data_IF_122314722438
#
_entry.id   IF_122314722438
#
_cell.length_a   1.000
_cell.length_b   1.000
_cell.length_c   1.000
_cell.angle_alpha   90.00
_cell.angle_beta   90.00
_cell.angle_gamma   90.00
#
_symmetry.space_group_name_H-M   'P 1'
#
loop_
_entity.id
_entity.type
_entity.pdbx_description
1 polymer ?
#
# COMPACT_ATOMS: atom_id res chain seq x y z
N UNK A 1 -27.46 -16.44 64.70
CA UNK A 1 -27.26 -16.29 62.93
C UNK A 1 -28.82 -16.19 62.36
N UNK A 2 -28.06 -15.08 60.64
CA UNK A 2 -27.50 -14.31 60.86
C UNK A 2 -28.08 -12.88 59.86
N UNK A 3 -27.67 -11.87 60.51
CA UNK A 3 -27.94 -10.68 59.89
C UNK A 3 -27.52 -9.27 59.95
N UNK A 4 -27.25 -8.54 59.51
CA UNK A 4 -27.10 -8.00 58.14
C UNK A 4 -25.87 -7.79 57.18
N UNK A 5 -25.68 -8.10 56.29
CA UNK A 5 -24.64 -7.88 55.36
C UNK A 5 -24.56 -6.18 54.90
N UNK A 6 -23.88 -5.10 55.93
CA UNK A 6 -23.54 -3.84 55.40
C UNK A 6 -22.72 -3.87 54.33
N UNK A 7 -22.20 -3.22 53.79
CA UNK A 7 -21.20 -3.36 52.99
C UNK A 7 -20.25 -2.23 53.28
N UNK A 8 -19.16 -2.90 53.60
CA UNK A 8 -17.75 -2.37 54.33
C UNK A 8 -17.00 -1.77 53.60
N UNK A 9 -16.55 -0.17 53.89
CA UNK A 9 -15.38 0.32 53.28
C UNK A 9 -14.24 -0.65 52.23
N UNK A 10 -14.20 -1.33 53.17
CA UNK A 10 -13.00 -2.81 52.17
C UNK A 10 -13.71 -3.31 50.76
N UNK A 11 -14.65 -3.40 50.60
CA UNK A 11 -15.96 -3.72 49.72
C UNK A 11 -15.84 -2.81 48.39
N UNK A 12 -15.81 -1.52 49.01
CA UNK A 12 -15.77 -0.61 48.18
C UNK A 12 -14.58 -0.45 47.41
N UNK A 13 -13.45 -0.27 48.51
CA UNK A 13 -12.06 -0.59 48.06
C UNK A 13 -11.58 -1.85 47.07
N UNK A 14 -12.30 -2.47 46.78
CA UNK A 14 -12.59 -4.01 46.17
C UNK A 14 -13.11 -3.99 44.65
N UNK A 15 -13.83 -3.20 44.64
CA UNK A 15 -14.84 -2.69 43.79
C UNK A 15 -13.57 -1.71 42.55
N UNK A 16 -12.91 -0.57 43.27
CA UNK A 16 -12.42 0.22 42.65
C UNK A 16 -11.18 -0.19 42.15
N UNK A 17 -10.39 -1.33 43.11
CA UNK A 17 -9.35 -1.79 42.41
C UNK A 17 -9.42 -2.89 40.88
N UNK A 18 -10.68 -3.43 41.06
CA UNK A 18 -11.40 -4.10 39.86
C UNK A 18 -11.27 -3.05 38.78
N UNK A 19 -12.10 -2.45 39.22
CA UNK A 19 -12.56 -0.97 38.28
C UNK A 19 -11.26 -0.62 37.10
N UNK A 20 -10.19 0.06 38.21
CA UNK A 20 -8.89 0.53 37.51
C UNK A 20 -8.41 -0.70 37.02
N UNK A 21 -8.15 -1.86 37.37
CA UNK A 21 -7.77 -3.02 36.95
C UNK A 21 -8.06 -3.09 35.30
N UNK A 22 -9.75 -3.06 35.27
CA UNK A 22 -10.28 -2.90 33.99
C UNK A 22 -9.98 -1.95 32.80
N UNK A 23 -9.93 -0.57 33.18
CA UNK A 23 -9.24 0.25 32.64
C UNK A 23 -7.77 0.03 32.20
N UNK A 24 -7.27 -0.35 32.92
CA UNK A 24 -5.48 -0.51 32.73
C UNK A 24 -5.64 -1.52 31.15
N UNK A 25 -6.27 -2.47 31.45
CA UNK A 25 -6.32 -3.73 30.41
C UNK A 25 -6.99 -3.23 29.53
N UNK A 26 -7.69 -2.04 29.44
CA UNK A 26 -8.66 -1.70 28.23
C UNK A 26 -7.44 -0.30 27.62
N UNK A 27 -6.69 0.30 28.67
CA UNK A 27 -6.00 1.08 27.80
C UNK A 27 -4.77 0.31 26.86
N UNK A 28 -4.21 -0.63 27.72
CA UNK A 28 -3.08 -1.50 27.07
C UNK A 28 -3.66 -2.27 25.38
N UNK A 29 -5.09 -2.97 25.23
CA UNK A 29 -5.36 -2.84 24.06
C UNK A 29 -5.42 -1.95 23.15
N UNK A 30 -5.69 -0.76 23.61
CA UNK A 30 -5.80 0.46 22.50
C UNK A 30 -4.69 0.42 22.00
N UNK A 31 -3.68 0.95 23.08
CA UNK A 31 -2.24 1.18 22.98
C UNK A 31 -1.33 -0.03 22.13
N UNK A 32 -1.57 -1.33 21.91
CA UNK A 32 -1.61 -2.12 21.16
C UNK A 32 -1.97 -2.46 20.04
N UNK A 33 -3.30 -1.82 20.04
CA UNK A 33 -3.63 -1.78 18.56
C UNK A 33 -3.35 -0.43 18.06
N UNK A 34 -3.04 -0.01 18.36
CA UNK A 34 -2.12 1.44 17.94
C UNK A 34 -0.89 1.23 17.09
N UNK A 35 0.04 0.29 18.10
CA UNK A 35 1.81 -0.02 17.05
C UNK A 35 0.93 -0.81 16.22
N UNK A 36 -0.15 -2.14 16.44
CA UNK A 36 -0.28 -2.56 15.34
C UNK A 36 -0.88 -1.82 14.00
N UNK A 37 -1.54 -1.03 14.23
CA UNK A 37 -2.23 0.06 13.13
C UNK A 37 -1.00 0.34 12.48
N UNK A 38 0.06 1.08 13.29
CA UNK A 38 0.90 1.82 12.31
C UNK A 38 2.32 0.94 12.31
N UNK A 39 2.61 -0.10 12.33
CA UNK A 39 3.46 -1.32 11.63
C UNK A 39 3.14 -1.86 10.57
N UNK A 40 1.95 -1.78 10.28
CA UNK A 40 1.16 -1.87 8.95
C UNK A 40 1.99 -0.85 7.74
N UNK A 41 1.95 0.22 8.20
CA UNK A 41 2.39 1.61 6.86
C UNK A 41 3.83 1.27 7.00
N UNK A 42 4.03 1.12 8.20
CA UNK A 42 6.32 1.17 8.41
C UNK A 42 6.72 -0.21 7.16
N UNK A 43 6.02 -1.35 7.69
CA UNK A 43 6.41 -2.46 6.82
C UNK A 43 6.00 -2.35 5.41
N UNK A 44 4.99 -1.62 4.88
CA UNK A 44 4.80 -0.95 3.56
C UNK A 44 6.04 -0.15 2.99
N UNK A 45 6.67 0.53 4.03
CA UNK A 45 7.95 1.41 3.02
C UNK A 45 9.20 0.64 3.50
N UNK A 46 9.22 -0.65 4.33
CA UNK A 46 10.35 -1.72 4.35
C UNK A 46 10.29 -2.53 3.33
N UNK A 47 9.41 -2.38 2.27
CA UNK A 47 8.72 -3.71 1.73
C UNK A 47 9.18 -3.20 0.22
N UNK A 48 9.67 -1.56 -0.35
CA UNK A 48 9.93 -1.11 -1.36
C UNK A 48 11.25 -1.39 -1.65
N UNK A 49 12.14 -2.72 -0.55
CA UNK A 49 13.69 -3.20 -0.97
C UNK A 49 13.62 -4.22 -1.78
N UNK A 50 12.51 -4.85 -1.83
CA UNK A 50 12.62 -6.43 -2.08
C UNK A 50 11.23 -6.63 -2.84
N UNK A 51 11.70 -7.31 -4.33
CA UNK A 51 10.29 -7.15 -5.42
C UNK A 51 10.23 -8.28 -5.91
N UNK A 52 10.48 -9.31 -4.96
CA UNK A 52 9.49 -10.78 -5.24
C UNK A 52 8.56 -11.66 -4.07
N UNK A 53 8.15 -10.84 -2.91
CA UNK A 53 6.76 -11.62 -2.27
C UNK A 53 5.71 -11.73 -2.96
N UNK A 54 4.76 -12.54 -2.49
CA UNK A 54 2.99 -12.58 -3.24
C UNK A 54 2.51 -11.14 -2.02
N UNK A 55 2.02 -10.58 -2.61
CA UNK A 55 1.00 -9.35 -2.25
C UNK A 55 -0.04 -10.07 -1.54
N UNK A 56 0.58 -10.52 -0.27
CA UNK A 56 -0.75 -10.70 0.91
C UNK A 56 -1.08 -9.70 1.57
N UNK A 57 -2.39 -9.40 1.00
CA UNK A 57 -3.06 -8.20 1.71
C UNK A 57 -2.74 -7.69 2.93
N UNK A 58 -1.75 -6.47 2.82
CA UNK A 58 -1.65 -5.89 4.32
C UNK A 58 -2.71 -5.24 5.00
N UNK A 59 -3.74 -4.83 4.11
CA UNK A 59 -5.11 -4.71 4.68
C UNK A 59 -5.72 -5.40 6.00
N UNK A 60 -4.95 -6.33 6.34
CA UNK A 60 -5.32 -7.06 7.29
C UNK A 60 -4.57 -7.29 8.55
N UNK A 61 -3.68 -6.40 8.67
CA UNK A 61 -2.74 -5.56 9.73
C UNK A 61 -3.50 -4.26 9.70
N UNK A 62 -4.02 -3.83 9.35
CA UNK A 62 -4.91 -2.42 9.08
C UNK A 62 -6.32 -2.18 9.90
N UNK A 63 -6.84 -3.20 9.76
CA UNK A 63 -8.16 -4.11 10.11
C UNK A 63 -8.01 -4.47 11.24
N UNK A 64 -7.12 -5.68 11.43
CA UNK A 64 -6.87 -5.76 13.10
C UNK A 64 -6.33 -5.11 14.19
N UNK A 65 -5.80 -4.20 13.74
CA UNK A 65 -4.82 -2.80 14.69
C UNK A 65 -6.56 -1.93 14.50
N UNK A 66 -7.20 -1.81 13.97
CA UNK A 66 -8.52 -0.93 14.02
C UNK A 66 -9.72 -1.81 14.85
N UNK A 67 -10.04 -2.71 14.84
CA UNK A 67 -10.91 -3.98 15.65
C UNK A 67 -10.27 -3.86 17.03
N UNK A 68 -9.02 -4.29 17.60
CA UNK A 68 -8.51 -4.04 18.55
C UNK A 68 -8.51 -2.57 19.84
N UNK A 69 -8.68 -1.79 18.92
CA UNK A 69 -8.80 0.01 19.39
C UNK A 69 -10.68 -0.86 19.67
N UNK A 70 -11.19 -1.41 19.12
CA UNK A 70 -13.08 -0.87 18.66
C UNK A 70 -13.19 -1.77 20.03
N UNK A 71 -12.38 -3.07 20.10
CA UNK A 71 -12.35 -3.83 21.40
C UNK A 71 -12.32 -3.01 23.01
N UNK A 72 -11.25 -2.54 22.69
CA UNK A 72 -10.86 -1.77 23.99
C UNK A 72 -11.67 -0.49 23.92
N UNK A 73 -12.20 0.21 23.21
CA UNK A 73 -13.57 0.85 23.57
C UNK A 73 -14.91 0.29 24.16
N UNK A 74 -15.43 -0.63 23.43
CA UNK A 74 -15.97 -1.24 23.82
C UNK A 74 -16.30 -1.96 25.35
N UNK A 75 -15.04 -2.54 25.87
CA UNK A 75 -14.33 -3.11 27.08
C UNK A 75 -14.85 -1.82 28.39
N UNK A 76 -14.00 -0.32 28.00
CA UNK A 76 -14.16 0.61 28.95
C UNK A 76 -15.86 0.86 28.82
N UNK A 77 -16.73 1.09 27.74
CA UNK A 77 -17.97 1.38 28.04
C UNK A 77 -18.98 0.37 28.68
N UNK A 78 -18.76 -1.05 28.50
CA UNK A 78 -19.35 -2.22 29.26
C UNK A 78 -18.60 -1.93 30.42
N UNK A 79 -17.43 -1.59 31.19
CA UNK A 79 -17.12 -1.28 32.89
C UNK A 79 -17.95 -0.15 33.23
N UNK A 80 -18.00 0.67 32.49
CA UNK A 80 -18.74 1.97 32.66
C UNK A 80 -20.04 1.78 33.09
N UNK A 81 -20.87 0.40 32.20
CA UNK A 81 -22.28 0.52 32.23
C UNK A 81 -22.80 -0.49 33.78
N UNK A 82 -21.57 -1.32 33.71
CA UNK A 82 -21.61 -2.11 35.03
C UNK A 82 -21.29 -1.60 35.88
N UNK A 83 -20.41 -0.51 36.27
CA UNK A 83 -20.56 -0.04 37.82
C UNK A 83 -21.44 1.23 37.65
N UNK A 84 -22.89 1.63 37.00
CA UNK A 84 -23.74 2.48 36.91
C UNK A 84 -25.13 1.26 37.16
N UNK A 85 -25.15 0.06 36.84
CA UNK A 85 -25.78 -0.89 37.66
C UNK A 85 -25.76 -1.20 39.15
N UNK A 86 -24.57 -1.12 39.21
CA UNK A 86 -24.17 -1.93 40.83
C UNK A 86 -24.24 -0.62 41.72
N UNK A 87 -24.50 0.26 41.22
CA UNK A 87 -24.72 1.85 41.62
C UNK A 87 -26.19 1.86 41.81
N UNK A 88 -27.02 1.44 40.84
CA UNK A 88 -29.04 1.28 40.99
C UNK A 88 -28.92 0.48 42.12
N UNK A 89 -28.50 -1.04 41.85
CA UNK A 89 -29.05 -2.01 42.98
C UNK A 89 -28.12 -1.33 44.24
N UNK A 90 -27.66 -0.59 44.64
CA UNK A 90 -27.38 0.02 46.05
C UNK A 90 -28.56 0.99 46.82
N UNK A 91 -29.59 1.24 45.74
CA UNK A 91 -30.78 2.60 45.89
C UNK A 91 -31.31 1.83 47.37
N UNK A 92 -30.86 1.75 48.48
CA UNK A 92 -31.44 1.69 49.81
C UNK A 92 -31.20 2.53 50.61
N UNK A 93 -32.04 3.56 50.72
CA UNK A 93 -32.31 4.69 51.39
C UNK A 93 -31.02 4.99 52.70
N UNK A 94 -29.88 5.73 52.76
CA UNK A 94 -29.17 6.04 53.90
C UNK A 94 -28.25 6.34 54.08
N UNK A 95 -27.03 6.56 52.82
CA UNK A 95 -25.65 6.84 52.70
C UNK A 95 -25.44 8.41 52.39
N UNK A 96 -25.36 9.33 53.06
CA UNK A 96 -25.29 10.97 52.97
C UNK A 96 -23.45 10.41 52.90
N UNK A 97 -22.80 9.72 52.06
CA UNK A 97 -21.60 10.03 51.75
C UNK A 97 -20.95 9.40 50.49
N UNK A 98 -21.20 9.55 49.65
CA UNK A 98 -20.58 8.74 48.16
C UNK A 98 -20.97 9.66 47.20
N UNK A 99 -20.37 11.30 47.02
CA UNK A 99 -19.54 11.37 45.41
C UNK A 99 -19.31 10.88 44.84
N UNK A 100 -19.71 9.84 43.57
CA UNK A 100 -18.57 8.77 42.79
C UNK A 100 -17.46 10.40 42.45
N UNK A 101 -16.64 9.64 42.05
CA UNK A 101 -15.34 10.29 41.72
C UNK A 101 -15.59 10.75 40.25
N UNK A 102 -16.33 12.23 39.97
CA UNK A 102 -17.00 12.71 38.33
C UNK A 102 -15.57 12.28 37.37
N UNK A 103 -14.49 12.74 38.13
CA UNK A 103 -12.78 12.77 37.27
C UNK A 103 -12.83 11.66 36.28
N UNK A 104 -12.92 10.22 37.17
CA UNK A 104 -13.10 9.04 36.92
C UNK A 104 -13.97 8.58 35.45
N UNK A 105 -15.42 9.02 35.06
CA UNK A 105 -16.40 9.34 34.59
C UNK A 105 -16.04 10.14 33.25
N UNK A 106 -15.57 11.18 33.55
CA UNK A 106 -15.28 12.09 32.83
C UNK A 106 -13.99 11.84 31.93
N UNK A 107 -12.66 10.86 33.03
CA UNK A 107 -12.01 10.45 31.85
C UNK A 107 -12.29 9.14 30.80
N UNK A 108 -12.85 8.35 31.28
CA UNK A 108 -13.97 7.04 30.52
C UNK A 108 -14.02 7.71 29.47
N UNK A 109 -15.27 8.74 29.52
CA UNK A 109 -15.97 9.43 28.60
C UNK A 109 -14.58 9.92 27.63
N UNK A 110 -13.62 11.39 28.03
CA UNK A 110 -12.50 11.44 26.90
C UNK A 110 -12.09 10.27 26.20
N UNK A 111 -11.37 9.53 27.26
CA UNK A 111 -10.85 8.50 25.94
C UNK A 111 -11.67 7.50 25.27
N UNK A 112 -12.66 7.06 25.39
CA UNK A 112 -13.51 6.67 24.30
C UNK A 112 -14.20 7.84 23.18
N UNK A 113 -14.33 9.17 23.21
CA UNK A 113 -14.45 10.24 22.47
C UNK A 113 -13.02 10.43 21.35
N UNK A 114 -11.57 10.04 22.03
CA UNK A 114 -10.24 9.56 21.85
C UNK A 114 -10.28 8.65 20.74
N UNK A 115 -10.68 7.48 20.99
CA UNK A 115 -11.06 6.23 20.39
C UNK A 115 -11.64 6.87 19.23
N UNK A 116 -12.83 7.02 19.28
CA UNK A 116 -13.92 7.25 17.97
C UNK A 116 -13.27 8.32 17.22
N UNK A 117 -12.44 8.98 17.82
CA UNK A 117 -12.26 10.32 16.49
C UNK A 117 -11.02 9.68 15.78
N UNK A 118 -10.28 9.13 16.58
CA UNK A 118 -9.00 7.99 15.69
C UNK A 118 -9.59 6.92 14.99
N UNK A 119 -10.30 6.15 15.21
CA UNK A 119 -10.91 5.26 13.97
C UNK A 119 -11.37 6.08 12.92
N UNK A 120 -12.59 7.18 13.20
CA UNK A 120 -12.68 8.05 12.23
C UNK A 120 -12.02 8.77 11.19
N UNK A 121 -10.94 9.03 11.68
CA UNK A 121 -9.41 9.58 10.99
C UNK A 121 -8.91 8.19 10.22
N UNK A 122 -9.13 7.35 10.82
CA UNK A 122 -8.05 6.32 9.98
C UNK A 122 -8.59 5.66 8.78
N UNK A 123 -10.59 6.05 9.07
CA UNK A 123 -11.45 5.54 7.94
C UNK A 123 -11.39 6.79 7.00
N UNK A 124 -10.88 8.11 7.29
CA UNK A 124 -11.17 9.57 6.83
C UNK A 124 -10.28 9.25 5.98
N UNK A 125 -9.06 9.11 6.10
CA UNK A 125 -7.57 9.04 5.40
C UNK A 125 -7.52 7.88 4.38
N UNK A 126 -8.36 6.96 4.59
CA UNK A 126 -8.47 6.10 3.23
C UNK A 126 -7.85 6.90 1.98
N UNK A 127 -7.19 6.24 0.99
CA UNK A 127 -7.50 6.42 -0.34
C UNK A 127 -7.93 5.41 -0.70
N UNK A 128 -9.13 5.67 -1.85
CA UNK A 128 -10.39 4.95 -2.28
C UNK A 128 -9.79 3.62 -2.65
N UNK A 129 -9.03 2.93 -2.25
CA UNK A 129 -8.54 2.16 -2.83
C UNK A 129 -9.09 0.48 -2.34
N UNK A 130 -10.41 0.82 -2.04
CA UNK A 130 -11.18 -0.69 -2.15
C UNK A 130 -12.57 -0.46 -2.63
N UNK A 131 -13.09 0.47 -3.03
CA UNK A 131 -14.27 0.43 -3.83
C UNK A 131 -14.21 -0.51 -5.49
N UNK A 132 -13.23 -0.24 -5.99
CA UNK A 132 -13.26 -0.77 -6.89
C UNK A 132 -12.30 -2.10 -7.86
N UNK A 133 -12.66 -3.14 -6.42
CA UNK A 133 -12.28 -4.20 -6.58
C UNK A 133 -13.53 -5.34 -7.33
N UNK A 134 -14.72 -4.97 -7.81
CA UNK A 134 -15.72 -5.49 -8.24
C UNK A 134 -16.43 -4.11 -9.42
N UNK A 135 -15.78 -3.68 -10.36
CA UNK A 135 -16.50 -3.14 -11.43
C UNK A 135 -15.31 -3.04 -12.53
N UNK A 136 -15.51 -3.83 -13.61
CA UNK A 136 -15.72 -3.58 -14.93
C UNK A 136 -14.44 -2.76 -15.52
N UNK A 137 -13.44 -3.32 -16.32
CA UNK A 137 -13.26 -3.10 -17.22
C UNK A 137 -13.55 -1.87 -17.73
N UNK A 138 -12.61 -0.67 -17.42
CA UNK A 138 -12.44 0.33 -17.75
C UNK A 138 -10.98 0.70 -18.54
N UNK A 139 -10.90 0.94 -19.75
CA UNK A 139 -9.86 1.09 -20.32
C UNK A 139 -9.54 2.57 -20.27
N UNK A 140 -9.00 3.12 -18.46
CA UNK A 140 -8.18 4.11 -18.65
C UNK A 140 -6.51 4.02 -18.88
N UNK A 141 -6.39 4.89 -19.37
CA UNK A 141 -4.49 5.18 -19.53
C UNK A 141 -3.89 6.12 -18.76
N UNK A 142 -4.15 5.06 -17.39
CA UNK A 142 -4.13 5.39 -16.19
C UNK A 142 -2.16 4.64 -16.23
N UNK A 143 -1.12 5.38 -16.19
CA UNK A 143 0.06 5.31 -16.04
C UNK A 143 0.68 4.05 -14.68
N UNK A 144 0.83 2.99 -14.87
CA UNK A 144 1.21 2.26 -13.52
C UNK A 144 1.79 2.56 -12.70
N UNK A 145 2.03 2.65 -11.50
CA UNK A 145 2.74 3.27 -10.20
C UNK A 145 4.29 3.03 -10.61
N UNK A 146 4.64 1.70 -11.50
CA UNK A 146 5.73 1.55 -11.75
C UNK A 146 6.56 1.84 -12.66
N UNK A 147 5.33 2.70 -13.75
CA UNK A 147 6.12 3.57 -15.00
C UNK A 147 6.33 2.72 -15.74
N UNK A 148 5.95 1.20 -15.61
CA UNK A 148 6.68 0.01 -16.63
C UNK A 148 4.89 0.37 -17.55
N UNK A 149 4.40 0.24 -19.14
CA UNK A 149 3.78 -0.05 -19.82
C UNK A 149 3.86 -1.35 -20.60
N UNK A 150 2.87 -2.27 -21.22
CA UNK A 150 3.23 -3.76 -21.38
C UNK A 150 2.38 -3.56 -22.62
N UNK A 151 2.55 -4.68 -23.50
CA UNK A 151 1.73 -4.49 -24.96
C UNK A 151 1.54 -5.99 -25.24
N UNK A 152 0.80 -6.63 -25.18
CA UNK A 152 0.74 -8.12 -25.78
C UNK A 152 1.05 -8.25 -27.15
N UNK A 153 2.06 -9.04 -27.26
CA UNK A 153 2.72 -9.39 -28.99
C UNK A 153 1.15 -10.56 -29.77
N UNK A 154 1.33 -10.61 -30.70
CA UNK A 154 0.98 -11.58 -31.24
C UNK A 154 1.80 -12.65 -32.10
N UNK A 155 2.96 -12.53 -32.11
CA UNK A 155 4.25 -12.44 -32.68
C UNK A 155 5.43 -13.57 -31.34
N UNK A 156 6.13 -14.43 -32.02
CA UNK A 156 7.12 -15.29 -31.05
C UNK A 156 7.83 -13.66 -30.61
N UNK A 157 9.14 -14.34 -29.47
CA UNK A 157 9.89 -13.05 -29.16
C UNK A 157 10.60 -12.84 -30.03
N UNK A 158 11.32 -13.69 -31.03
CA UNK A 158 11.62 -13.57 -32.03
C UNK A 158 11.59 -12.84 -33.13
N UNK A 159 10.34 -13.02 -33.13
CA UNK A 159 9.62 -12.37 -34.59
C UNK A 159 9.24 -11.10 -34.23
N UNK A 160 8.68 -10.91 -32.81
CA UNK A 160 9.16 -9.33 -33.05
C UNK A 160 10.05 -8.45 -32.23
N UNK A 161 11.05 -9.34 -32.07
CA UNK A 161 12.44 -8.86 -32.19
C UNK A 161 12.78 -8.00 -33.79
N UNK A 162 12.55 -9.00 -34.25
CA UNK A 162 12.86 -9.12 -35.73
C UNK A 162 12.18 -8.01 -36.66
N UNK A 163 10.85 -7.87 -36.04
CA UNK A 163 10.01 -6.79 -36.42
C UNK A 163 10.62 -5.32 -36.05
N UNK A 164 10.67 -4.87 -34.84
CA UNK A 164 11.21 -3.94 -33.77
C UNK A 164 12.96 -3.56 -34.66
N UNK A 165 13.38 -4.49 -35.28
CA UNK A 165 14.92 -3.70 -35.77
C UNK A 165 14.22 -3.55 -36.80
N UNK A 166 13.11 -3.92 -37.43
CA UNK A 166 13.25 -3.43 -39.20
C UNK A 166 12.27 -2.10 -38.90
N UNK A 167 11.62 -1.98 -37.80
CA UNK A 167 10.89 -0.78 -37.83
C UNK A 167 11.66 0.38 -37.45
N UNK A 168 12.75 -0.22 -36.73
CA UNK A 168 14.10 1.07 -36.01
C UNK A 168 14.74 1.51 -37.48
N UNK A 169 15.15 0.22 -38.06
CA UNK A 169 16.00 0.36 -39.62
C UNK A 169 15.29 1.28 -40.12
N UNK A 170 13.90 1.01 -40.52
CA UNK A 170 13.04 2.01 -41.63
C UNK A 170 13.04 3.71 -40.81
N UNK A 171 12.77 3.45 -40.22
CA UNK A 171 12.30 5.48 -39.02
C UNK A 171 14.18 5.69 -39.11
N UNK A 172 15.32 5.33 -39.52
CA UNK A 172 16.42 5.48 -39.26
C UNK A 172 16.61 5.92 -37.48
N UNK A 173 16.33 4.87 -36.42
CA UNK A 173 16.69 5.18 -35.27
C UNK A 173 17.55 3.96 -35.39
N UNK A 174 18.74 4.15 -34.36
CA UNK A 174 19.95 3.69 -34.34
C UNK A 174 19.50 2.40 -33.19
N UNK A 175 19.72 1.07 -33.60
CA UNK A 175 19.52 0.49 -32.55
C UNK A 175 21.44 0.11 -31.81
N UNK A 176 21.59 0.39 -30.52
CA UNK A 176 22.70 0.10 -30.22
C UNK A 176 23.45 -1.12 -29.75
N UNK A 177 22.70 -2.05 -29.09
CA UNK A 177 22.36 -3.52 -29.05
C UNK A 177 21.21 -4.00 -28.59
N UNK A 178 20.92 -5.84 -28.55
CA UNK A 178 20.01 -6.45 -28.10
C UNK A 178 20.81 -7.62 -26.76
N UNK A 179 20.44 -7.27 -25.85
CA UNK A 179 20.63 -8.13 -24.80
C UNK A 179 19.92 -9.49 -24.84
N UNK A 180 20.68 -10.61 -25.25
CA UNK A 180 19.53 -11.62 -25.07
C UNK A 180 19.92 -12.50 -23.59
N UNK A 181 19.24 -12.14 -22.68
CA UNK A 181 18.99 -12.53 -21.50
C UNK A 181 18.81 -14.04 -21.14
N UNK A 182 18.15 -14.24 -22.23
CA UNK A 182 17.98 -15.99 -21.74
C UNK A 182 18.88 -16.75 -22.29
N UNK A 183 19.63 -15.99 -23.52
CA UNK A 183 20.85 -16.78 -23.76
C UNK A 183 21.62 -16.86 -23.16
N UNK A 184 22.04 -15.52 -22.14
CA UNK A 184 23.19 -15.45 -21.07
C UNK A 184 23.02 -16.23 -19.68
N UNK A 185 21.51 -16.42 -19.93
CA UNK A 185 21.32 -17.28 -18.53
C UNK A 185 21.74 -18.72 -19.00
N UNK A 186 21.42 -19.55 -19.73
CA UNK A 186 21.88 -20.45 -20.69
C UNK A 186 22.92 -20.82 -20.68
N UNK A 187 23.84 -19.83 -20.90
CA UNK A 187 25.12 -19.87 -20.67
C UNK A 187 26.24 -20.20 -19.94
N UNK A 188 24.92 -19.52 -18.52
CA UNK A 188 25.31 -19.39 -17.01
C UNK A 188 24.67 -20.89 -16.16
N UNK A 189 24.23 -21.87 -17.44
CA UNK A 189 23.78 -23.10 -16.56
C UNK A 189 22.44 -22.74 -16.02
N UNK A 190 21.74 -21.63 -15.95
CA UNK A 190 20.20 -21.03 -15.91
C UNK A 190 19.41 -21.42 -16.55
N UNK A 191 17.94 -21.31 -16.13
CA UNK A 191 16.74 -21.61 -17.10
C UNK A 191 15.96 -20.03 -16.97
N UNK A 192 15.42 -19.72 -18.22
CA UNK A 192 14.28 -18.41 -18.11
C UNK A 192 13.82 -18.38 -19.50
N UNK A 193 12.42 -18.06 -19.52
CA UNK A 193 11.67 -17.56 -20.46
C UNK A 193 12.43 -16.92 -21.68
N UNK A 194 12.11 -17.28 -22.41
CA UNK A 194 12.56 -16.43 -23.75
C UNK A 194 12.40 -14.85 -23.57
N UNK A 195 13.86 -13.96 -23.39
CA UNK A 195 13.42 -13.17 -22.87
C UNK A 195 15.00 -12.21 -23.42
N UNK A 196 14.54 -10.92 -24.39
CA UNK A 196 15.29 -9.77 -25.08
C UNK A 196 14.99 -8.71 -25.04
N UNK A 197 16.27 -8.11 -24.94
CA UNK A 197 15.61 -5.98 -24.37
C UNK A 197 17.01 -5.53 -25.66
N UNK A 198 16.10 -4.65 -26.18
CA UNK A 198 16.37 -3.93 -27.17
C UNK A 198 16.92 -2.53 -26.78
N UNK A 199 17.86 -1.92 -27.02
CA UNK A 199 18.68 -0.84 -26.51
C UNK A 199 18.80 0.02 -27.63
N UNK A 200 18.22 1.13 -28.14
CA UNK A 200 17.99 2.01 -28.93
C UNK A 200 17.83 3.32 -28.89
N UNK A 201 17.68 4.47 -29.38
CA UNK A 201 17.82 5.91 -29.77
C UNK A 201 18.24 6.45 -31.14
N UNK A 202 18.11 7.89 -30.81
CA UNK A 202 18.30 8.95 -31.98
C UNK A 202 19.01 9.82 -30.99
N UNK A 203 20.26 10.01 -31.28
CA UNK A 203 20.73 11.34 -30.89
C UNK A 203 20.10 12.79 -30.99
N UNK A 204 20.22 13.13 -31.96
CA UNK A 204 19.29 14.42 -32.57
C UNK A 204 17.73 14.35 -31.47
N UNK A 205 17.17 13.27 -31.07
CA UNK A 205 15.89 13.37 -29.90
C UNK A 205 16.58 13.75 -28.38
N UNK A 206 17.22 12.76 -28.08
CA UNK A 206 17.65 12.38 -26.55
C UNK A 206 18.78 13.24 -26.11
N UNK A 207 19.74 13.91 -26.90
CA UNK A 207 20.64 15.40 -26.46
C UNK A 207 19.75 16.17 -25.90
N UNK A 208 18.55 17.04 -26.27
CA UNK A 208 18.17 17.94 -25.83
C UNK A 208 17.16 17.73 -24.37
N UNK A 209 17.14 16.28 -24.09
CA UNK A 209 16.73 15.16 -22.92
C UNK A 209 18.07 16.10 -21.99
N UNK A 210 19.27 15.35 -22.01
CA UNK A 210 20.36 15.36 -21.38
C UNK A 210 20.74 16.53 -21.21
N UNK A 211 20.43 17.59 -22.03
CA UNK A 211 20.69 19.02 -21.63
C UNK A 211 20.16 19.41 -20.90
N UNK A 212 19.00 19.63 -21.08
CA UNK A 212 17.84 19.90 -19.93
C UNK A 212 17.70 19.42 -18.47
N UNK A 213 18.02 18.07 -18.57
CA UNK A 213 17.72 17.33 -17.39
C UNK A 213 19.00 16.02 -17.54
N UNK A 214 19.92 16.53 -16.49
CA UNK A 214 21.38 15.46 -17.33
C UNK A 214 21.04 13.80 -16.46
N UNK A 215 20.37 13.85 -15.46
CA UNK A 215 19.71 12.83 -14.92
C UNK A 215 19.11 11.45 -15.98
N UNK A 216 18.78 12.05 -17.06
CA UNK A 216 17.74 11.60 -18.37
C UNK A 216 18.66 10.41 -18.83
N UNK A 217 20.29 10.83 -18.67
CA UNK A 217 20.63 10.14 -19.34
C UNK A 217 21.30 8.52 -18.64
N UNK A 218 20.56 8.11 -17.70
CA UNK A 218 20.59 7.03 -17.03
C UNK A 218 19.51 6.55 -17.59
N UNK A 219 18.38 6.43 -18.29
CA UNK A 219 17.18 5.82 -18.63
C UNK A 219 17.06 6.16 -20.41
N UNK A 220 18.50 7.01 -20.72
CA UNK A 220 18.31 7.07 -21.87
C UNK A 220 20.30 6.18 -22.73
N UNK A 221 19.90 5.67 -23.77
CA UNK A 221 19.13 4.97 -24.85
C UNK A 221 17.87 4.21 -24.24
N UNK A 222 16.95 4.69 -25.02
CA UNK A 222 15.65 3.70 -24.74
C UNK A 222 15.51 2.58 -24.97
N UNK A 223 14.48 2.01 -23.97
CA UNK A 223 14.78 0.43 -23.61
C UNK A 223 13.14 -0.26 -24.32
N UNK A 224 13.06 -1.12 -24.73
CA UNK A 224 11.81 -2.23 -25.13
C UNK A 224 12.37 -3.83 -24.77
N UNK A 225 11.79 -3.90 -23.77
CA UNK A 225 11.81 -5.55 -22.68
C UNK A 225 10.86 -6.24 -23.88
N UNK A 226 11.03 -7.32 -24.52
CA UNK A 226 10.53 -8.60 -25.11
C UNK A 226 10.21 -9.84 -24.46
N UNK A 227 9.69 -10.48 -23.71
CA UNK A 227 9.55 -11.61 -22.72
C UNK A 227 8.46 -12.04 -23.08
N UNK A 228 9.11 -13.93 -22.84
CA UNK A 228 7.85 -14.78 -22.75
C UNK A 228 7.26 -15.17 -21.06
N UNK A 229 6.01 -14.74 -20.81
CA UNK A 229 5.83 -15.08 -19.77
C UNK A 229 5.66 -16.82 -19.36
N UNK A 230 5.10 -16.67 -18.17
CA UNK A 230 4.97 -18.74 -17.81
C UNK A 230 3.78 -19.36 -18.72
N UNK A 231 3.12 -18.43 -18.86
CA UNK A 231 1.87 -19.06 -19.93
C UNK A 231 2.12 -19.23 -21.48
N UNK A 232 2.98 -18.73 -21.20
CA UNK A 232 3.74 -18.41 -23.21
C UNK A 232 3.14 -17.48 -24.06
N UNK A 233 2.92 -16.36 -23.29
CA UNK A 233 2.61 -14.85 -23.86
C UNK A 233 3.31 -14.12 -24.07
N UNK A 234 3.76 -13.97 -24.97
CA UNK A 234 4.67 -12.60 -25.38
C UNK A 234 4.58 -11.30 -25.14
N UNK A 235 5.58 -10.34 -24.23
CA UNK A 235 5.06 -9.15 -24.10
C UNK A 235 6.42 -7.80 -24.03
N UNK A 236 5.72 -6.94 -25.22
CA UNK A 236 6.55 -6.04 -25.19
C UNK A 236 6.31 -5.37 -23.83
N UNK A 237 6.89 -4.73 -23.38
CA UNK A 237 7.07 -3.82 -21.92
C UNK A 237 8.36 -2.35 -22.35
N UNK A 238 8.19 -1.70 -21.89
CA UNK A 238 8.94 -0.22 -21.85
C UNK A 238 8.56 0.90 -20.40
N UNK A 239 9.50 1.69 -20.10
CA UNK A 239 9.37 2.99 -19.74
C UNK A 239 8.54 3.67 -20.27
N UNK A 240 7.19 4.43 -19.38
CA UNK A 240 6.34 5.13 -20.18
C UNK A 240 7.12 6.67 -20.05
N UNK A 241 6.82 7.12 -21.33
CA UNK A 241 7.67 8.29 -21.67
C UNK A 241 7.42 9.42 -20.20
N UNK A 242 5.95 9.68 -19.69
CA UNK A 242 5.36 10.26 -19.09
C UNK A 242 6.13 9.97 -17.67
N UNK A 243 6.29 9.00 -17.08
CA UNK A 243 7.26 7.97 -15.76
C UNK A 243 8.41 9.30 -16.19
N UNK A 244 9.35 9.18 -16.79
CA UNK A 244 10.27 9.53 -17.45
C UNK A 244 10.61 10.75 -17.46
N UNK A 245 9.53 11.69 -17.59
CA UNK A 245 9.38 13.16 -17.53
C UNK A 245 9.22 13.42 -16.19
N UNK A 246 8.60 12.82 -15.71
CA UNK A 246 8.36 13.36 -14.06
C UNK A 246 9.14 12.31 -12.89
N UNK A 247 9.93 11.35 -13.20
CA UNK A 247 11.32 10.91 -12.77
C UNK A 247 12.36 11.70 -12.95
N UNK A 248 13.01 12.28 -14.08
CA UNK A 248 13.88 13.06 -14.34
C UNK A 248 13.49 14.97 -14.33
N UNK A 249 12.30 15.41 -14.41
CA UNK A 249 11.92 16.59 -14.35
C UNK A 249 12.58 17.06 -15.44
N UNK A 250 12.19 16.77 -16.94
CA UNK A 250 12.59 17.39 -18.05
C UNK A 250 11.52 18.04 -18.58
N UNK A 251 11.50 19.16 -19.06
CA UNK A 251 10.35 20.04 -19.57
C UNK A 251 9.20 19.44 -20.44
N UNK A 252 8.28 19.30 -20.42
CA UNK A 252 7.01 18.96 -20.99
C UNK A 252 7.48 19.25 -22.65
N UNK A 253 7.83 20.05 -23.36
CA UNK A 253 8.00 20.22 -24.69
C UNK A 253 9.09 19.41 -25.10
N UNK A 254 9.60 18.22 -24.19
CA UNK A 254 10.65 17.39 -24.73
C UNK A 254 10.15 15.71 -25.00
N UNK A 255 8.88 16.01 -24.02
CA UNK A 255 7.89 14.41 -24.18
C UNK A 255 8.00 13.74 -25.23
N UNK A 256 7.76 14.60 -26.76
CA UNK A 256 7.04 14.04 -27.81
C UNK A 256 8.73 12.97 -28.36
N UNK A 257 9.65 13.93 -28.05
CA UNK A 257 11.21 13.15 -28.56
C UNK A 257 11.40 11.68 -27.97
N UNK A 258 10.63 11.42 -27.06
CA UNK A 258 10.62 10.08 -26.28
C UNK A 258 9.62 8.94 -26.44
N UNK A 259 8.10 9.50 -26.70
CA UNK A 259 7.16 9.39 -27.20
C UNK A 259 6.60 8.13 -27.95
N UNK A 260 7.68 8.49 -29.15
CA UNK A 260 7.69 7.18 -30.15
C UNK A 260 7.47 5.61 -29.75
N UNK A 261 8.50 5.27 -28.74
CA UNK A 261 8.19 4.12 -28.22
C UNK A 261 7.14 3.46 -27.95
N UNK A 262 6.38 4.06 -27.93
CA UNK A 262 4.85 3.61 -27.50
C UNK A 262 4.08 2.83 -29.47
N UNK A 263 4.19 3.86 -30.28
CA UNK A 263 4.19 3.50 -32.11
C UNK A 263 4.99 2.35 -32.00
N UNK A 264 6.37 2.32 -31.96
CA UNK A 264 7.12 1.43 -31.80
C UNK A 264 6.90 0.23 -31.26
N UNK A 265 5.93 0.00 -30.30
CA UNK A 265 5.97 -1.06 -29.33
C UNK A 265 4.26 -1.42 -30.02
N UNK A 266 3.59 -0.92 -29.80
CA UNK A 266 2.17 -0.94 -30.33
C UNK A 266 2.67 -2.57 -32.36
N UNK A 267 3.22 -0.93 -33.06
CA UNK A 267 3.26 -1.60 -34.66
C UNK A 267 4.30 -3.40 -34.59
N UNK A 268 4.95 -3.41 -33.22
CA UNK A 268 5.86 -4.61 -33.35
C UNK A 268 4.98 -5.86 -32.79
N UNK A 269 3.81 -5.10 -32.16
CA UNK A 269 2.62 -6.73 -31.26
C UNK A 269 1.73 -6.98 -32.22
N UNK A 270 1.60 -6.04 -33.41
CA UNK A 270 0.26 -6.12 -34.47
C UNK A 270 0.81 -7.42 -35.10
#
# INVERSE_FOLDING_TARGET
>A
MPDESTATPRDFLAVERTFLAWIRTGLALMGLGFVLARFGIFLREFNLNQPNLPSRSYGLSLWLGTALIFLGVLVCLLSLVRYRRLLQQLQRPGALLSRPSALAITAALVLAILGVAMAVYLISVRPLAQNNASKSQETSMAIPESGILRTASNHSVDETVARLQSILQAKGVKLFTIVDHSGEAASAGLKMPNTKLLIFGNPKAGTPLMLASPSSALDLPLKILVAEDAAGKVWISYNAPAYLQTRHHFPPDLLPNIAVIEVLAAKAAE
#
